data_IF_289959966592
#
_entry.id   IF_289959966592
#
_cell.length_a   1.000
_cell.length_b   1.000
_cell.length_c   1.000
_cell.angle_alpha   90.00
_cell.angle_beta   90.00
_cell.angle_gamma   90.00
#
_symmetry.space_group_name_H-M   'P 1'
#
loop_
_entity.id
_entity.type
_entity.pdbx_description
1 polymer ?
#
# COMPACT_ATOMS: atom_id res chain seq x y z
N UNK A 1 1.24 -21.01 3.72
CA UNK A 1 0.62 -19.85 3.79
C UNK A 1 1.38 -18.79 2.46
N UNK A 2 0.15 -18.18 2.19
CA UNK A 2 -0.24 -17.70 1.09
C UNK A 2 -0.04 -15.40 1.25
N UNK A 3 1.25 -15.03 0.59
CA UNK A 3 1.54 -13.58 0.48
C UNK A 3 0.50 -13.10 -0.61
N UNK A 4 0.13 -11.86 -0.33
CA UNK A 4 -0.66 -10.83 -1.69
C UNK A 4 -0.60 -9.72 -0.53
N UNK A 5 -1.47 -8.77 -1.11
CA UNK A 5 -1.54 -7.52 -0.68
C UNK A 5 -3.04 -7.22 0.24
N UNK A 6 -2.85 -6.34 1.20
CA UNK A 6 -4.08 -6.06 2.26
C UNK A 6 -4.95 -5.88 1.73
N UNK A 7 -5.02 -4.95 0.72
CA UNK A 7 -6.67 -4.61 0.17
C UNK A 7 -7.54 -5.65 -0.16
N UNK A 8 -6.52 -6.65 -0.69
CA UNK A 8 -7.23 -7.88 -1.25
C UNK A 8 -8.16 -8.57 -0.47
N UNK A 9 -7.77 -8.39 0.77
CA UNK A 9 -8.08 -9.41 1.99
C UNK A 9 -8.68 -8.88 3.15
N UNK A 10 -8.34 -7.31 3.18
CA UNK A 10 -9.25 -6.53 4.09
C UNK A 10 -10.63 -6.49 4.75
N UNK A 11 -11.42 -6.89 4.63
CA UNK A 11 -12.88 -6.44 4.84
C UNK A 11 -13.54 -7.91 3.70
N UNK A 12 -12.97 -8.54 3.48
CA UNK A 12 -13.21 -9.80 2.31
C UNK A 12 -14.53 -10.37 3.39
N UNK A 13 -15.64 -11.05 2.51
CA UNK A 13 -16.62 -11.46 2.97
C UNK A 13 -15.82 -13.39 3.54
N UNK A 14 -15.61 -14.01 2.25
CA UNK A 14 -14.79 -14.59 2.23
C UNK A 14 -13.78 -14.93 1.27
N UNK A 15 -12.56 -15.79 1.39
CA UNK A 15 -11.56 -15.81 0.80
C UNK A 15 -11.18 -17.54 0.05
N UNK A 16 -10.91 -17.17 -1.63
CA UNK A 16 -10.96 -18.89 -1.99
C UNK A 16 -9.38 -19.11 -2.68
N UNK A 17 -8.51 -19.72 -2.37
CA UNK A 17 -7.65 -19.83 -2.51
C UNK A 17 -7.30 -21.00 -4.38
N UNK A 18 -7.26 -20.76 -5.68
CA UNK A 18 -7.41 -21.74 -6.88
C UNK A 18 -5.86 -22.32 -7.20
N UNK A 19 -5.55 -22.81 -6.66
CA UNK A 19 -4.38 -23.18 -7.60
C UNK A 19 -4.00 -23.33 -9.27
N UNK A 20 -2.53 -23.48 -9.93
CA UNK A 20 -2.97 -23.44 -11.41
C UNK A 20 -3.16 -25.21 -11.73
N UNK A 21 -2.89 -25.81 -10.79
CA UNK A 21 -3.32 -27.54 -10.56
C UNK A 21 -4.61 -27.66 -10.91
N UNK A 22 -5.66 -26.91 -10.78
CA UNK A 22 -6.69 -26.65 -9.94
C UNK A 22 -7.24 -27.31 -8.37
N UNK A 23 -8.60 -27.10 -8.16
CA UNK A 23 -8.52 -27.20 -6.65
C UNK A 23 -8.66 -25.74 -6.51
N UNK A 24 -10.18 -25.63 -5.64
CA UNK A 24 -9.53 -24.31 -4.57
C UNK A 24 -9.71 -24.82 -3.28
N UNK A 25 -9.45 -24.15 -2.15
CA UNK A 25 -9.48 -24.10 -0.46
C UNK A 25 -9.51 -22.99 -0.49
N UNK A 26 -10.74 -22.68 1.00
CA UNK A 26 -11.00 -21.98 1.85
C UNK A 26 -9.40 -21.21 2.47
N UNK A 27 -9.35 -20.28 2.34
CA UNK A 27 -8.45 -19.28 3.08
C UNK A 27 -8.80 -17.96 4.26
N UNK A 28 -8.01 -18.58 5.46
CA UNK A 28 -7.87 -17.66 6.52
C UNK A 28 -7.25 -15.96 6.31
N UNK A 29 -7.69 -15.09 6.63
CA UNK A 29 -7.33 -13.90 6.69
C UNK A 29 -6.03 -13.79 7.85
N UNK A 30 -4.80 -14.37 7.93
CA UNK A 30 -4.02 -14.11 9.24
C UNK A 30 -3.21 -12.48 9.43
N UNK A 31 -3.70 -12.21 9.14
CA UNK A 31 -2.96 -10.71 8.97
C UNK A 31 -2.31 -9.83 7.69
N UNK A 32 -2.82 -8.41 8.13
CA UNK A 32 -2.00 -7.82 7.35
C UNK A 32 -1.25 -6.04 7.71
N UNK A 33 -0.48 -5.60 7.24
CA UNK A 33 -0.30 -4.57 7.64
C UNK A 33 -0.03 -3.51 6.45
N UNK A 34 -1.03 -2.24 6.98
CA UNK A 34 -0.94 -0.99 6.27
C UNK A 34 0.31 -0.32 5.93
N UNK A 35 1.02 -0.29 6.53
CA UNK A 35 2.39 0.33 6.16
C UNK A 35 3.11 -0.22 5.12
N UNK A 36 3.55 -1.36 4.78
CA UNK A 36 4.08 -1.97 3.84
C UNK A 36 2.51 -2.28 2.75
N UNK A 37 1.91 -2.68 3.56
CA UNK A 37 0.68 -2.83 2.34
C UNK A 37 0.63 -4.69 1.88
N UNK A 38 1.23 -5.43 2.92
CA UNK A 38 1.52 -7.00 2.86
C UNK A 38 0.05 -7.51 3.51
N UNK A 39 -0.48 -8.38 3.07
CA UNK A 39 -1.50 -9.38 3.49
C UNK A 39 -1.01 -10.83 3.59
N UNK A 40 -1.51 -11.52 4.99
CA UNK A 40 -1.49 -12.98 4.58
C UNK A 40 -2.00 -13.55 4.67
N UNK A 41 -2.30 -14.91 4.15
CA UNK A 41 -3.96 -15.52 4.11
C UNK A 41 -3.13 -17.22 4.59
N UNK A 42 -3.75 -17.59 5.64
CA UNK A 42 -3.68 -19.20 5.49
C UNK A 42 -4.55 -19.97 4.87
N UNK A 43 -4.18 -20.82 4.18
CA UNK A 43 -4.94 -21.49 3.36
C UNK A 43 -5.70 -22.79 4.19
N UNK A 44 -6.88 -23.14 4.57
CA UNK A 44 -7.55 -24.02 5.25
C UNK A 44 -8.12 -25.83 4.18
N UNK A 45 -7.12 -25.88 3.59
CA UNK A 45 -6.48 -26.99 2.73
C UNK A 45 -5.20 -27.24 1.82
N UNK A 46 -4.45 -28.53 1.07
CA UNK A 46 -3.53 -28.54 0.92
C UNK A 46 -4.03 -27.32 -0.87
N UNK A 47 -2.36 -26.84 -0.98
CA UNK A 47 -2.45 -25.81 -2.36
C UNK A 47 -1.38 -26.84 -2.82
N UNK A 48 -1.42 -28.06 -3.29
CA UNK A 48 -0.21 -28.78 -3.82
C UNK A 48 0.47 -28.18 -5.02
N UNK A 49 1.30 -26.57 -4.48
CA UNK A 49 2.16 -26.26 -5.48
C UNK A 49 3.32 -25.98 -4.50
N UNK A 50 4.61 -26.03 -4.90
CA UNK A 50 5.72 -25.44 -4.90
C UNK A 50 5.55 -23.95 -4.11
N UNK A 51 6.50 -23.35 -2.86
CA UNK A 51 6.66 -22.25 -2.53
C UNK A 51 7.65 -21.32 -3.52
N UNK A 52 7.67 -20.42 -3.55
CA UNK A 52 8.65 -19.41 -4.41
C UNK A 52 9.80 -19.45 -2.92
N UNK A 53 11.26 -19.19 -3.51
CA UNK A 53 11.61 -18.45 -2.69
C UNK A 53 11.65 -17.05 -2.65
N UNK A 54 11.65 -16.67 -1.83
CA UNK A 54 12.33 -15.69 -0.90
C UNK A 54 13.40 -14.41 -1.52
N UNK A 55 13.22 -13.84 -2.11
CA UNK A 55 15.06 -12.74 -2.43
C UNK A 55 15.63 -12.58 -0.89
N UNK A 56 16.58 -12.34 -0.40
CA UNK A 56 17.27 -12.04 0.56
C UNK A 56 17.59 -10.19 0.17
N UNK A 57 18.11 -10.30 -0.52
CA UNK A 57 18.91 -8.92 -0.98
C UNK A 57 17.88 -8.49 -2.39
N UNK A 58 17.29 -7.24 -2.42
CA UNK A 58 16.83 -7.09 -3.96
C UNK A 58 17.93 -6.14 -3.94
N UNK A 59 18.24 -6.78 -5.28
CA UNK A 59 19.55 -5.90 -6.03
C UNK A 59 18.88 -5.50 -7.46
N UNK A 60 17.65 -5.23 -7.51
CA UNK A 60 17.37 -4.79 -8.88
C UNK A 60 17.41 -3.18 -8.79
N UNK A 61 17.87 -2.90 -10.09
CA UNK A 61 17.69 -1.25 -10.49
C UNK A 61 16.94 -1.20 -11.57
N UNK A 62 16.74 0.01 -11.68
CA UNK A 62 16.44 0.60 -13.75
C UNK A 62 17.11 -0.62 -14.55
N UNK A 63 16.04 -0.47 -15.53
CA UNK A 63 16.67 -1.26 -17.11
C UNK A 63 16.96 -3.01 -16.56
N UNK A 64 16.64 -3.79 -15.13
CA UNK A 64 16.79 -5.01 -14.97
C UNK A 64 15.44 -5.74 -15.30
N UNK A 65 15.32 -6.83 -16.07
CA UNK A 65 14.84 -8.19 -16.82
C UNK A 65 14.34 -8.82 -15.41
N UNK A 66 12.86 -8.83 -14.82
CA UNK A 66 11.94 -9.31 -14.43
C UNK A 66 10.57 -9.90 -15.10
N UNK A 67 10.22 -10.73 -13.84
CA UNK A 67 8.61 -11.22 -14.27
C UNK A 67 7.70 -11.30 -13.69
N UNK A 68 6.68 -10.65 -14.19
CA UNK A 68 5.39 -10.55 -13.44
C UNK A 68 4.59 -11.84 -13.41
N UNK A 69 4.78 -12.80 -12.20
CA UNK A 69 3.44 -13.61 -12.51
C UNK A 69 2.11 -13.25 -11.76
N UNK A 70 0.92 -13.57 -12.50
CA UNK A 70 -0.35 -13.45 -11.71
C UNK A 70 -1.52 -14.52 -12.15
N UNK A 71 -2.62 -14.59 -11.88
CA UNK A 71 -3.55 -15.52 -12.33
C UNK A 71 -3.04 -16.07 -13.66
N UNK A 72 -3.24 -17.19 -13.74
CA UNK A 72 -3.04 -17.95 -14.77
C UNK A 72 -1.88 -18.29 -15.15
N UNK A 73 -0.88 -18.13 -13.80
CA UNK A 73 0.42 -19.26 -14.16
C UNK A 73 1.23 -18.09 -14.97
N UNK A 74 1.79 -19.69 -16.20
CA UNK A 74 3.19 -19.24 -16.88
C UNK A 74 2.23 -19.01 -18.34
N UNK A 75 1.33 -19.04 -18.54
CA UNK A 75 0.38 -18.43 -19.57
C UNK A 75 0.06 -16.76 -19.82
N UNK A 76 0.20 -16.29 -18.22
CA UNK A 76 -0.02 -14.87 -18.51
C UNK A 76 0.90 -14.39 -17.92
N UNK A 77 2.35 -14.74 -17.46
CA UNK A 77 3.46 -14.02 -16.52
C UNK A 77 3.67 -13.02 -18.17
N UNK A 78 4.15 -11.95 -17.09
CA UNK A 78 4.54 -10.77 -18.41
C UNK A 78 6.25 -10.42 -18.40
N UNK A 79 6.67 -10.76 -18.88
CA UNK A 79 8.28 -10.31 -19.10
C UNK A 79 8.42 -8.75 -18.79
N UNK A 80 8.57 -8.18 -17.68
CA UNK A 80 8.68 -6.58 -17.55
C UNK A 80 10.12 -6.37 -17.15
N UNK A 81 10.63 -4.83 -17.16
CA UNK A 81 11.77 -4.22 -17.16
C UNK A 81 11.51 -3.47 -15.81
N UNK A 82 12.06 -3.42 -14.86
CA UNK A 82 12.24 -2.34 -13.86
C UNK A 82 12.69 -1.16 -14.68
N UNK A 83 11.68 0.40 -14.17
CA UNK A 83 11.59 1.50 -14.66
C UNK A 83 12.22 2.34 -13.79
N UNK A 84 11.56 1.82 -12.63
CA UNK A 84 12.03 2.54 -11.32
C UNK A 84 12.42 2.00 -10.49
N UNK A 85 13.09 3.04 -8.98
CA UNK A 85 12.92 2.19 -7.65
C UNK A 85 13.41 3.49 -6.99
N UNK A 86 11.78 3.93 -6.19
CA UNK A 86 11.87 5.57 -5.56
C UNK A 86 10.76 5.21 -4.70
N UNK A 87 10.51 6.65 -4.17
CA UNK A 87 9.71 6.88 -3.04
C UNK A 87 8.22 6.60 -3.93
N UNK A 88 6.91 6.15 -3.04
CA UNK A 88 5.36 6.28 -3.57
C UNK A 88 5.14 6.98 -2.20
N UNK A 89 4.20 7.93 -2.71
CA UNK A 89 2.77 8.65 -1.61
C UNK A 89 1.79 8.24 -2.08
N UNK A 90 0.80 7.52 -1.96
CA UNK A 90 -0.50 7.12 -1.95
C UNK A 90 -1.47 8.12 -1.45
N UNK A 91 -2.31 9.02 -2.65
CA UNK A 91 -3.53 9.24 -1.65
C UNK A 91 -4.54 9.33 -0.15
N UNK A 92 -4.06 7.98 -0.31
CA UNK A 92 -4.98 7.53 1.05
C UNK A 92 -4.05 6.77 2.17
N UNK A 93 -2.98 7.65 2.61
CA UNK A 93 -2.62 7.74 3.55
C UNK A 93 -1.40 6.43 3.52
N UNK A 94 -0.62 6.43 2.35
CA UNK A 94 0.55 5.33 2.21
C UNK A 94 1.68 5.85 1.51
N UNK A 95 2.96 5.07 2.05
CA UNK A 95 4.19 5.48 1.26
C UNK A 95 4.87 4.21 1.53
N UNK A 96 5.68 4.08 0.45
CA UNK A 96 6.62 3.42 0.54
C UNK A 96 8.06 4.35 0.06
N UNK A 97 9.31 4.35 0.80
CA UNK A 97 10.33 4.56 0.43
C UNK A 97 11.03 4.18 -0.72
N UNK A 98 11.00 3.10 -1.00
CA UNK A 98 11.54 2.69 -2.31
C UNK A 98 10.41 1.46 -3.40
N UNK A 99 9.57 1.74 -3.57
CA UNK A 99 8.95 1.42 -4.25
C UNK A 99 9.82 0.74 -5.71
N UNK A 100 9.10 -0.51 -6.07
CA UNK A 100 9.82 -1.05 -7.58
C UNK A 100 8.65 -0.76 -8.66
N UNK A 101 9.13 0.02 -9.90
CA UNK A 101 8.27 0.22 -10.91
C UNK A 101 8.30 -0.66 -11.78
N UNK A 102 7.85 -1.31 -12.59
CA UNK A 102 7.54 -2.16 -13.86
C UNK A 102 6.95 -2.17 -14.69
N UNK A 103 7.11 -2.17 -16.16
CA UNK A 103 7.07 -1.64 -17.05
C UNK A 103 7.08 -3.18 -17.99
N UNK A 104 6.30 -3.26 -19.26
CA UNK A 104 5.05 -3.41 -19.16
C UNK A 104 4.45 -3.41 -18.28
N UNK A 105 3.20 -3.20 -17.88
CA UNK A 105 2.20 -3.05 -16.70
C UNK A 105 1.62 -4.32 -17.04
N UNK A 106 1.54 -5.64 -16.08
CA UNK A 106 0.62 -6.81 -15.70
C UNK A 106 -1.25 -6.46 -15.61
N UNK A 107 -1.68 -6.85 -16.49
CA UNK A 107 -3.28 -6.48 -15.91
C UNK A 107 -3.80 -6.63 -14.85
N UNK A 108 -3.44 -7.69 -14.33
CA UNK A 108 -3.79 -8.52 -12.88
C UNK A 108 -2.70 -7.90 -11.54
N UNK A 109 -2.66 -7.09 -12.02
CA UNK A 109 -1.28 -6.64 -10.42
C UNK A 109 -1.33 -6.96 -9.48
N UNK A 110 -2.56 -7.06 -9.00
CA UNK A 110 -3.13 -7.00 -7.26
C UNK A 110 -2.44 -8.27 -6.70
N UNK A 111 -1.21 -8.71 -6.03
CA UNK A 111 -0.85 -9.83 -5.68
C UNK A 111 0.02 -10.49 -6.38
N UNK A 112 0.16 -9.87 -7.69
CA UNK A 112 1.35 -10.59 -8.67
C UNK A 112 2.54 -11.00 -8.08
N UNK A 113 3.07 -11.90 -8.18
CA UNK A 113 4.68 -12.02 -7.85
C UNK A 113 5.68 -11.10 -8.70
N UNK A 114 6.56 -10.47 -8.23
CA UNK A 114 7.60 -10.22 -9.46
C UNK A 114 8.78 -11.15 -8.63
N UNK A 115 9.48 -11.64 -10.35
CA UNK A 115 10.02 -12.39 -9.87
C UNK A 115 11.41 -11.98 -10.30
N UNK A 116 12.87 -12.11 -9.77
CA UNK A 116 14.06 -11.83 -10.51
C UNK A 116 15.06 -12.58 -11.03
N UNK A 117 15.67 -12.27 -12.13
CA UNK A 117 16.37 -12.65 -13.14
C UNK A 117 17.08 -14.54 -12.03
N UNK A 118 16.98 -14.36 -11.21
CA UNK A 118 17.70 -15.83 -10.16
C UNK A 118 16.62 -16.69 -9.81
N UNK A 119 14.94 -16.36 -10.22
CA UNK A 119 13.91 -16.93 -9.93
C UNK A 119 13.51 -17.23 -8.63
N UNK A 120 14.33 -15.65 -8.15
CA UNK A 120 13.71 -15.47 -6.56
C UNK A 120 11.89 -14.63 -6.38
N UNK A 121 11.47 -14.74 -5.39
CA UNK A 121 10.08 -13.63 -5.12
C UNK A 121 11.22 -11.99 -4.65
N UNK A 122 10.97 -11.33 -5.43
CA UNK A 122 11.73 -9.96 -4.96
C UNK A 122 10.51 -8.75 -4.74
N UNK A 123 9.24 -8.77 -5.20
CA UNK A 123 8.15 -8.07 -4.80
C UNK A 123 6.48 -8.40 -4.78
N UNK A 124 5.72 -8.08 -4.82
CA UNK A 124 4.53 -8.17 -4.57
C UNK A 124 3.90 -6.85 -5.02
N UNK A 125 2.93 -7.27 -6.56
CA UNK A 125 2.18 -6.38 -7.50
C UNK A 125 1.43 -5.72 -6.55
N UNK A 126 0.80 -4.58 -6.51
CA UNK A 126 0.22 -3.56 -5.30
C UNK A 126 -0.70 -2.83 -6.16
N UNK A 127 -0.31 -1.83 -7.24
CA UNK A 127 -0.99 -0.97 -8.42
C UNK A 127 -0.87 -1.03 -9.56
N UNK A 128 -1.80 -0.25 -10.37
CA UNK A 128 -1.30 -0.56 -11.66
C UNK A 128 -1.48 1.31 -11.55
N UNK A 129 -0.35 1.74 -11.89
CA UNK A 129 -0.53 3.69 -12.09
C UNK A 129 0.25 4.26 -13.47
N UNK A 130 0.34 5.62 -13.94
CA UNK A 130 0.91 6.22 -14.70
C UNK A 130 2.26 6.76 -13.70
N UNK A 131 3.37 6.70 -14.57
CA UNK A 131 4.28 6.79 -14.60
C UNK A 131 4.74 8.01 -15.24
N UNK A 132 5.40 9.21 -15.57
CA UNK A 132 6.03 9.95 -16.04
C UNK A 132 7.61 10.44 -15.35
N UNK A 133 8.22 10.11 -16.11
CA UNK A 133 9.10 10.71 -16.20
C UNK A 133 10.02 12.36 -16.94
N UNK A 134 9.05 13.33 -16.75
CA UNK A 134 8.85 14.31 -16.91
C UNK A 134 9.14 14.52 -18.29
N UNK A 135 9.66 14.06 -19.49
CA UNK A 135 9.99 14.44 -20.64
C UNK A 135 9.01 13.20 -22.15
N UNK A 136 8.40 12.57 -21.53
CA UNK A 136 7.72 11.32 -22.19
C UNK A 136 5.92 11.14 -21.93
N UNK A 137 5.60 10.52 -23.00
CA UNK A 137 4.14 10.18 -22.89
C UNK A 137 3.68 9.25 -21.39
N UNK A 138 2.95 9.50 -20.43
CA UNK A 138 2.85 8.84 -19.53
C UNK A 138 2.71 7.46 -19.39
N UNK A 139 3.62 6.29 -18.87
CA UNK A 139 3.14 4.87 -19.21
C UNK A 139 2.48 4.41 -18.36
N UNK A 140 2.00 3.24 -18.41
CA UNK A 140 1.30 2.78 -17.31
C UNK A 140 2.26 1.53 -16.63
N UNK A 141 2.88 1.61 -15.56
CA UNK A 141 3.68 0.96 -14.67
C UNK A 141 2.60 -0.19 -13.49
N UNK A 142 3.16 -1.46 -13.39
CA UNK A 142 2.88 -1.69 -11.99
C UNK A 142 3.89 -0.71 -10.55
N UNK A 143 2.90 -0.60 -9.55
CA UNK A 143 3.73 -0.61 -8.22
C UNK A 143 3.59 -1.48 -7.44
N UNK A 144 4.85 -2.11 -7.33
CA UNK A 144 5.66 -3.38 -7.02
C UNK A 144 5.63 -3.40 -5.09
N UNK A 145 5.45 -3.85 -3.71
CA UNK A 145 5.99 -3.61 -2.67
C UNK A 145 7.44 -4.70 -2.71
N UNK A 146 8.53 -4.11 -2.52
CA UNK A 146 9.88 -4.99 -2.49
C UNK A 146 9.09 -6.00 -0.95
N UNK A 147 10.03 -7.09 -1.51
CA UNK A 147 9.83 -8.59 -0.67
C UNK A 147 10.55 -8.07 0.89
N UNK A 148 11.62 -7.42 0.49
CA UNK A 148 13.09 -6.76 1.81
C UNK A 148 11.90 -6.44 2.91
N UNK A 149 10.91 -5.97 2.93
CA UNK A 149 9.82 -5.24 3.79
C UNK A 149 9.05 -6.06 4.51
N UNK A 150 8.77 -7.66 4.16
CA UNK A 150 8.04 -8.26 4.52
C UNK A 150 8.74 -9.62 6.19
N UNK A 151 10.55 -9.67 6.37
CA UNK A 151 11.09 -10.10 6.84
C UNK A 151 11.12 -9.66 8.51
N UNK A 152 10.81 -8.41 8.64
CA UNK A 152 10.87 -7.38 9.68
C UNK A 152 9.60 -7.35 10.40
N UNK A 153 8.18 -8.29 9.84
CA UNK A 153 7.16 -8.24 10.13
C UNK A 153 6.46 -9.58 10.08
N UNK A 154 6.95 -10.47 9.53
CA UNK A 154 6.33 -11.32 9.90
C UNK A 154 6.31 -12.38 10.79
N UNK A 155 6.71 -12.21 11.56
CA UNK A 155 6.41 -13.14 12.89
C UNK A 155 5.57 -12.41 13.60
N UNK A 156 5.53 -11.49 13.64
CA UNK A 156 4.28 -10.15 14.35
C UNK A 156 2.98 -10.46 13.07
N UNK A 157 2.65 -10.67 11.94
CA UNK A 157 2.22 -11.04 11.44
C UNK A 157 1.40 -12.40 11.73
N UNK A 158 2.07 -13.24 12.29
CA UNK A 158 1.33 -14.85 12.69
C UNK A 158 1.09 -15.22 13.85
N UNK A 159 1.49 -14.11 14.54
CA UNK A 159 1.52 -13.82 15.67
C UNK A 159 0.19 -13.11 16.30
N UNK A 160 -0.12 -12.25 16.12
CA UNK A 160 -0.74 -10.68 16.49
C UNK A 160 -1.21 -10.31 15.28
N UNK A 161 -1.31 -10.92 13.72
CA UNK A 161 -2.10 -10.78 12.93
C UNK A 161 -1.97 -8.91 11.86
N UNK A 162 -1.04 -8.38 13.20
CA UNK A 162 -0.46 -6.77 12.60
C UNK A 162 1.21 -6.90 13.15
N UNK A 163 1.95 -5.54 13.19
CA UNK A 163 3.04 -5.60 13.54
C UNK A 163 3.04 -5.18 14.95
N UNK A 164 3.27 -5.49 15.52
CA UNK A 164 3.21 -5.23 17.12
C UNK A 164 4.26 -4.04 17.65
N UNK A 165 4.11 -2.87 16.92
CA UNK A 165 3.74 -1.86 17.58
C UNK A 165 2.93 -0.43 17.25
N UNK A 166 3.06 0.21 18.17
CA UNK A 166 1.73 1.11 18.13
C UNK A 166 1.25 1.89 16.78
N UNK A 167 0.10 1.48 16.32
CA UNK A 167 -0.31 1.99 15.24
C UNK A 167 0.06 3.40 14.69
N UNK A 168 0.09 3.97 13.11
CA UNK A 168 -0.28 5.21 12.86
C UNK A 168 -1.15 6.00 12.99
N UNK A 169 -1.00 7.47 13.27
CA UNK A 169 -2.39 8.11 13.58
C UNK A 169 -3.20 8.12 11.81
N UNK A 170 -4.14 7.64 11.83
CA UNK A 170 -4.94 7.52 10.71
C UNK A 170 -6.24 8.65 10.80
N UNK A 171 -6.32 9.72 9.59
CA UNK A 171 -7.12 11.08 10.13
C UNK A 171 -8.55 10.19 9.04
N UNK A 172 -8.33 9.79 8.00
CA UNK A 172 -9.36 8.99 6.98
C UNK A 172 -9.54 10.39 6.09
N UNK A 173 -8.15 11.22 5.90
CA UNK A 173 -8.21 11.79 4.82
C UNK A 173 -7.06 11.69 3.75
N UNK A 174 -7.77 11.80 2.36
CA UNK A 174 -7.28 11.31 0.69
C UNK A 174 -6.73 13.20 0.61
N UNK A 175 -5.42 12.80 0.29
CA UNK A 175 -4.36 14.38 -0.31
C UNK A 175 -3.94 14.10 -1.44
N UNK A 176 -3.57 14.51 -2.33
CA UNK A 176 -3.07 14.31 -3.72
C UNK A 176 -2.07 16.09 -3.81
N UNK A 177 -1.74 15.39 -4.54
CA UNK A 177 -0.14 16.75 -4.78
C UNK A 177 -0.84 17.35 -6.30
N UNK A 178 -1.30 18.53 -6.10
CA UNK A 178 -2.07 19.59 -7.44
C UNK A 178 -1.01 20.77 -7.86
N UNK A 179 -0.31 21.31 -8.81
CA UNK A 179 0.31 22.03 -9.11
C UNK A 179 1.28 22.33 -8.25
N UNK A 180 2.10 21.63 -7.29
CA UNK A 180 2.97 22.00 -6.35
C UNK A 180 2.49 22.52 -5.32
N UNK A 181 1.02 21.98 -5.32
CA UNK A 181 0.61 21.98 -3.71
C UNK A 181 -0.29 21.19 -3.27
N UNK A 182 -0.66 20.51 -1.69
CA UNK A 182 -1.30 19.29 -1.09
C UNK A 182 -2.32 19.52 -0.95
N UNK A 183 -3.65 19.44 -1.64
CA UNK A 183 -4.78 19.23 -1.09
C UNK A 183 -5.37 18.55 -0.90
N UNK A 184 -6.86 18.34 0.02
CA UNK A 184 -7.89 17.78 0.65
C UNK A 184 -8.45 17.13 -1.08
N UNK A 185 -8.18 15.58 -1.34
CA UNK A 185 -9.15 15.79 -2.50
C UNK A 185 -10.41 14.45 -2.10
N UNK A 186 -10.63 13.98 -1.01
CA UNK A 186 -11.48 13.33 -0.16
C UNK A 186 -11.31 13.13 1.22
N UNK A 187 -12.77 13.15 2.08
CA UNK A 187 -12.80 11.99 3.25
C UNK A 187 -13.35 11.11 3.40
N UNK A 188 -13.00 10.19 4.03
CA UNK A 188 -13.30 9.62 4.80
C UNK A 188 -15.04 9.45 5.33
N UNK A 189 -16.36 9.14 5.39
CA UNK A 189 -17.41 9.19 5.91
C UNK A 189 -17.34 9.25 7.19
N UNK A 190 -16.49 8.16 7.86
CA UNK A 190 -16.38 7.51 8.88
C UNK A 190 -14.75 7.76 9.58
N UNK A 191 -14.00 8.80 8.80
CA UNK A 191 -13.01 8.93 9.31
C UNK A 191 -13.26 9.91 10.54
N UNK A 192 -12.02 10.60 11.00
CA UNK A 192 -11.80 11.47 11.96
C UNK A 192 -12.01 13.09 11.41
N UNK A 193 -11.25 12.95 10.04
CA UNK A 193 -11.46 14.38 9.37
C UNK A 193 -12.97 14.47 8.93
N UNK A 194 -13.66 13.70 8.78
CA UNK A 194 -14.62 14.30 7.77
C UNK A 194 -15.49 14.95 9.42
N UNK A 195 -15.44 14.90 10.31
CA UNK A 195 -15.70 15.55 11.69
C UNK A 195 -14.99 16.99 12.42
N UNK A 196 -14.05 17.19 11.26
CA UNK A 196 -13.68 18.51 11.23
C UNK A 196 -13.90 19.82 10.81
N UNK A 197 -14.69 19.93 9.90
CA UNK A 197 -15.21 20.77 8.71
C UNK A 197 -14.01 21.01 7.54
N UNK A 198 -12.90 20.13 7.11
CA UNK A 198 -12.55 20.19 6.32
C UNK A 198 -13.09 19.80 4.96
N UNK A 199 -12.94 20.24 3.88
CA UNK A 199 -13.29 19.94 2.44
C UNK A 199 -12.40 19.46 1.43
N UNK A 200 -12.85 18.68 0.43
CA UNK A 200 -12.19 18.46 -0.54
C UNK A 200 -11.91 19.80 -1.05
N UNK A 201 -10.54 20.25 -1.59
CA UNK A 201 -10.28 21.47 -2.21
C UNK A 201 -9.63 22.37 -1.44
N UNK A 202 -9.88 22.17 -0.37
CA UNK A 202 -8.98 22.40 0.67
C UNK A 202 -7.66 22.35 1.08
N UNK A 203 -6.39 23.06 0.51
CA UNK A 203 -5.08 23.48 0.37
C UNK A 203 -4.25 23.46 1.27
N UNK A 204 -3.14 21.83 2.29
CA UNK A 204 -2.64 22.02 3.24
C UNK A 204 -1.34 22.48 2.89
N UNK A 205 -0.68 23.10 4.31
CA UNK A 205 0.07 24.02 4.42
C UNK A 205 0.91 23.62 5.24
N UNK A 206 0.60 23.04 6.44
CA UNK A 206 1.46 22.47 6.72
C UNK A 206 0.98 21.64 7.68
N UNK A 207 1.97 21.01 8.92
CA UNK A 207 1.68 19.75 9.65
C UNK A 207 2.10 20.53 10.92
N UNK A 208 1.30 20.89 12.08
CA UNK A 208 1.31 21.93 13.15
C UNK A 208 1.83 22.91 12.46
N UNK A 209 2.86 23.07 12.90
CA UNK A 209 3.67 24.78 12.36
C UNK A 209 4.83 24.60 11.14
N UNK A 210 5.07 23.11 10.87
CA UNK A 210 5.60 22.82 9.73
C UNK A 210 5.33 22.63 8.59
N UNK A 211 5.87 23.46 7.24
CA UNK A 211 5.49 23.24 5.75
C UNK A 211 5.57 21.86 5.25
N UNK A 212 4.64 21.60 4.50
CA UNK A 212 4.43 20.49 3.72
C UNK A 212 4.76 21.09 2.16
N UNK A 213 6.03 19.98 1.66
CA UNK A 213 6.27 20.61 0.08
C UNK A 213 5.88 19.28 -0.92
N UNK A 214 5.68 18.29 -0.29
CA UNK A 214 5.28 17.02 -1.23
C UNK A 214 4.11 16.12 -0.34
N UNK A 215 3.15 15.49 -0.87
CA UNK A 215 2.40 14.44 -0.50
C UNK A 215 3.13 13.20 0.96
N UNK A 216 4.40 13.08 -0.12
CA UNK A 216 5.50 12.23 1.44
C UNK A 216 5.87 13.02 2.54
N UNK A 217 6.11 14.07 2.20
CA UNK A 217 6.24 15.22 3.35
C UNK A 217 5.19 15.29 4.46
N UNK A 218 4.21 15.56 3.92
CA UNK A 218 3.31 15.44 4.33
C UNK A 218 3.04 14.16 5.31
N UNK A 219 2.46 12.96 4.49
CA UNK A 219 2.10 12.15 5.94
C UNK A 219 3.60 11.47 6.81
N UNK A 220 4.60 11.65 6.07
CA UNK A 220 5.51 11.63 7.08
C UNK A 220 5.31 12.42 8.67
N UNK A 221 5.06 13.58 8.54
CA UNK A 221 4.76 14.90 9.40
C UNK A 221 3.40 14.03 10.19
N UNK A 222 2.47 13.83 9.23
CA UNK A 222 1.22 13.51 10.19
C UNK A 222 1.75 12.47 10.97
N UNK A 223 2.44 11.17 10.59
CA UNK A 223 2.64 10.19 11.29
C UNK A 223 3.85 10.45 12.65
N UNK A 224 5.05 11.93 12.10
CA UNK A 224 5.49 12.06 13.22
C UNK A 224 4.66 12.96 14.74
N UNK A 225 3.30 13.57 14.23
CA UNK A 225 2.83 13.77 15.55
C UNK A 225 1.84 12.51 16.13
N UNK A 226 2.39 11.34 16.36
CA UNK A 226 2.18 10.32 17.30
C UNK A 226 1.49 9.37 16.63
N UNK A 227 1.42 8.19 17.69
CA UNK A 227 0.31 7.17 17.64
C UNK A 227 -1.05 7.40 17.47
N UNK A 228 -1.54 6.53 16.90
CA UNK A 228 -2.58 5.91 16.81
C UNK A 228 -3.86 7.19 18.17
N UNK A 229 -4.26 7.86 17.92
CA UNK A 229 -5.10 8.43 19.23
C UNK A 229 -4.65 10.02 19.50
N UNK A 230 -3.78 9.76 18.81
CA UNK A 230 -2.66 12.01 19.28
C UNK A 230 -3.66 12.55 18.20
N UNK A 231 -3.81 14.00 18.64
CA UNK A 231 -4.12 14.97 18.31
C UNK A 231 -3.04 15.39 16.48
N UNK A 232 -3.43 15.47 15.51
CA UNK A 232 -2.50 16.47 14.30
C UNK A 232 -3.69 16.92 14.23
N UNK A 233 -2.23 18.48 14.10
CA UNK A 233 -3.12 19.85 13.44
C UNK A 233 -2.93 20.02 12.17
N UNK A 234 -3.63 20.44 11.16
CA UNK A 234 -3.47 20.71 9.95
C UNK A 234 -3.82 22.17 10.00
N UNK A 235 -2.55 22.98 9.23
CA UNK A 235 -2.71 24.04 8.73
C UNK A 235 -3.17 24.18 7.33
N UNK A 236 -4.69 24.79 6.89
CA UNK A 236 -5.22 24.68 5.64
C UNK A 236 -6.15 26.05 5.07
N UNK A 237 -5.10 26.21 3.35
CA UNK A 237 -6.01 27.68 3.24
C UNK A 237 -7.15 26.95 2.49
N UNK A 238 -8.28 27.95 2.37
CA UNK A 238 -9.56 27.75 1.63
C UNK A 238 -10.06 29.38 1.06
N UNK A 239 -9.86 29.30 -0.05
CA UNK A 239 -10.14 30.34 -0.67
C UNK A 239 -9.50 31.33 -0.51
N UNK A 240 -9.10 32.54 0.59
CA UNK A 240 -8.40 33.63 1.16
C UNK A 240 -8.17 33.89 2.35
N UNK A 241 -8.37 32.90 3.24
CA UNK A 241 -8.41 32.33 4.57
C UNK A 241 -7.49 31.08 4.92
N UNK A 242 -6.59 31.75 5.92
CA UNK A 242 -5.93 30.13 6.60
C UNK A 242 -6.72 29.58 7.88
N UNK A 243 -6.45 28.74 8.06
CA UNK A 243 -7.23 27.93 9.57
C UNK A 243 -6.74 26.87 9.95
N UNK A 244 -6.36 26.85 11.67
CA UNK A 244 -5.65 25.48 11.98
C UNK A 244 -6.99 24.75 12.53
N UNK A 245 -6.98 23.30 11.76
CA UNK A 245 -7.95 22.00 12.17
C UNK A 245 -7.29 20.85 12.42
N UNK A 246 -7.57 20.80 13.55
CA UNK A 246 -7.55 19.76 14.83
C UNK A 246 -8.33 18.53 14.64
N UNK A 247 -7.58 17.69 14.35
CA UNK A 247 -7.77 16.06 13.79
C UNK A 247 -7.47 15.33 14.99
N UNK A 248 -8.29 14.46 15.76
CA UNK A 248 -8.15 13.73 16.72
C UNK A 248 -7.94 12.23 15.72
N UNK A 249 -6.67 11.62 15.65
CA UNK A 249 -6.51 10.43 14.62
C UNK A 249 -6.91 9.45 15.34
N UNK A 250 -7.48 8.09 14.76
CA UNK A 250 -7.10 7.07 15.03
C UNK A 250 -6.52 5.91 14.80
N UNK A 251 -6.86 4.72 15.49
CA UNK A 251 -6.19 3.18 14.71
C UNK A 251 -7.39 3.41 13.27
N UNK A 252 -7.11 3.05 11.51
CA UNK A 252 -7.96 2.64 11.02
C UNK A 252 -8.09 1.43 11.13
N UNK A 253 -7.90 -0.22 11.69
CA UNK A 253 -8.09 -1.23 11.83
C UNK A 253 -9.70 -0.84 12.56
N UNK A 254 -9.53 -0.19 13.61
CA UNK A 254 -10.93 -0.07 14.09
C UNK A 254 -12.20 0.54 13.68
N UNK A 255 -11.77 0.99 12.07
CA UNK A 255 -12.82 1.68 11.00
C UNK A 255 -13.38 0.48 10.19
N UNK A 256 -12.53 -0.68 10.00
CA UNK A 256 -12.66 -1.48 9.14
C UNK A 256 -13.50 -2.54 9.66
N UNK A 257 -14.54 -3.44 8.56
CA UNK A 257 -15.15 -4.57 9.18
C UNK A 257 -14.68 -5.79 9.75
N UNK A 258 -14.49 -6.04 10.97
CA UNK A 258 -14.21 -7.38 11.26
C UNK A 258 -14.35 -8.85 10.23
N UNK A 259 -13.37 -9.31 10.26
CA UNK A 259 -13.39 -10.77 9.83
C UNK A 259 -14.64 -11.42 9.79
N UNK A 260 -15.33 -12.08 8.81
CA UNK A 260 -16.36 -13.00 10.08
C UNK A 260 -15.79 -14.24 9.77
N UNK A 261 -15.97 -14.90 10.84
CA UNK A 261 -15.71 -16.40 10.95
C UNK A 261 -17.16 -17.72 10.71
N UNK A 262 -16.84 -18.12 9.27
CA UNK A 262 -17.50 -19.08 8.68
C UNK A 262 -17.32 -20.41 9.27
#
# INVERSE_FOLDING_TARGET
LVLTIGYLISEAESIWLTSSLGGAVPGHVLGYDQETGFGLVQALGRLSVPAIEMGTRIRVGAGDKVILAAEGGRRHAVAATVVARQEFAGYWEYLLDRAIFTAPAHPFWGGAALIGGDGSLIGIGSLHVQHSNGRELRRDVNMVVPIDLLPPILDDLLTYGRPNRPPRPWLGLYAAEVEDAIVVAGLSDRGPASKTGLKPGDRILAVRDEPVASLAAFWRRVWASGPAGSEVVLQVARDKETMKVRIPSTDRTRMMKAPRLH
#
